data_IF_468933669467
#
_entry.id   IF_468933669467
#
_cell.length_a   1.000
_cell.length_b   1.000
_cell.length_c   1.000
_cell.angle_alpha   90.00
_cell.angle_beta   90.00
_cell.angle_gamma   90.00
#
_symmetry.space_group_name_H-M   'P 1'
#
loop_
_entity.id
_entity.type
_entity.pdbx_description
1 polymer ?
#
# COMPACT_ATOMS: atom_id res chain seq x y z
N UNK A 1 4.14 -8.69 16.22
CA UNK A 1 3.27 -9.70 15.60
C UNK A 1 1.96 -9.13 15.11
N UNK A 2 2.12 -9.06 13.72
CA UNK A 2 1.13 -8.41 12.90
C UNK A 2 0.15 -10.54 13.47
N UNK A 3 -1.38 -9.61 13.72
CA UNK A 3 -2.71 -10.48 13.94
C UNK A 3 -2.68 -11.00 12.50
N UNK A 4 -3.29 -12.42 12.60
CA UNK A 4 -3.89 -13.14 11.18
C UNK A 4 -4.91 -11.52 10.28
N UNK A 5 -5.12 -11.34 9.13
CA UNK A 5 -5.61 -10.21 8.52
C UNK A 5 -4.85 -8.94 8.71
N UNK A 6 -3.54 -8.87 8.61
CA UNK A 6 -2.94 -7.44 8.90
C UNK A 6 -3.10 -6.87 7.40
N UNK A 7 -3.12 -5.78 7.18
CA UNK A 7 -2.86 -4.85 5.95
C UNK A 7 -1.44 -4.22 5.97
N UNK A 8 -0.67 -4.59 4.87
CA UNK A 8 0.63 -3.87 5.12
C UNK A 8 0.13 -2.52 3.82
N UNK A 9 0.07 -1.50 4.54
CA UNK A 9 0.78 0.35 3.63
C UNK A 9 1.75 0.28 3.34
N UNK A 10 2.35 0.35 1.78
CA UNK A 10 3.00 1.19 1.27
C UNK A 10 2.86 2.03 0.28
N UNK A 11 2.75 2.95 0.77
CA UNK A 11 2.57 4.64 0.56
C UNK A 11 3.32 4.98 -0.77
N UNK A 12 2.91 5.59 -1.96
CA UNK A 12 3.46 5.94 -3.30
C UNK A 12 4.56 7.17 -2.98
N UNK A 13 5.68 6.98 -3.89
CA UNK A 13 7.26 8.13 -3.96
C UNK A 13 6.58 9.12 -4.76
N UNK A 14 6.80 10.41 -3.07
CA UNK A 14 6.48 11.80 -3.37
C UNK A 14 6.87 11.77 -4.80
N UNK A 15 6.51 13.08 -5.65
CA UNK A 15 7.07 13.40 -6.04
C UNK A 15 7.78 14.73 -5.22
N UNK A 16 9.08 14.72 -5.29
CA UNK A 16 9.81 15.96 -4.50
C UNK A 16 9.32 16.91 -4.16
N UNK A 17 9.71 16.89 -2.36
CA UNK A 17 9.01 17.51 -1.73
C UNK A 17 8.41 17.19 -0.75
N UNK A 18 8.36 15.93 0.19
CA UNK A 18 7.84 15.76 1.38
C UNK A 18 9.04 14.65 2.30
N UNK A 19 9.52 15.78 3.17
CA UNK A 19 10.77 15.56 4.07
C UNK A 19 10.84 14.17 5.11
N UNK A 20 9.64 13.31 4.50
CA UNK A 20 9.31 12.39 5.02
C UNK A 20 10.56 11.17 4.71
N UNK A 21 11.33 10.59 5.50
CA UNK A 21 11.85 9.16 4.95
C UNK A 21 11.40 8.24 4.81
N UNK A 22 10.38 8.22 3.87
CA UNK A 22 9.47 6.97 3.48
C UNK A 22 10.57 5.63 2.45
N UNK A 23 10.87 4.38 3.25
CA UNK A 23 11.34 3.63 2.95
C UNK A 23 11.31 3.14 2.07
N UNK A 24 12.21 3.04 0.63
CA UNK A 24 11.34 2.64 -0.52
C UNK A 24 11.19 1.15 -0.38
N UNK A 25 11.46 0.70 0.27
CA UNK A 25 11.47 -0.91 0.85
C UNK A 25 11.18 -1.28 2.04
N UNK A 26 10.49 -2.40 2.65
CA UNK A 26 10.04 -2.86 3.33
C UNK A 26 10.66 -4.60 3.62
N UNK A 27 10.93 -4.66 4.35
CA UNK A 27 11.44 -6.26 4.93
C UNK A 27 10.84 -6.69 5.58
N UNK A 28 10.66 -8.42 5.10
CA UNK A 28 9.28 -9.27 5.64
C UNK A 28 9.85 -10.78 6.43
N UNK A 29 10.21 -10.55 7.44
CA UNK A 29 10.82 -11.96 8.17
C UNK A 29 10.02 -11.91 9.89
N UNK A 30 10.83 -13.09 10.69
CA UNK A 30 10.29 -13.35 11.41
C UNK A 30 11.31 -12.45 12.48
N UNK A 31 12.70 -11.98 12.38
CA UNK A 31 13.23 -11.08 13.33
C UNK A 31 13.17 -9.78 13.72
N UNK A 32 12.54 -9.38 14.55
CA UNK A 32 12.59 -7.92 14.89
C UNK A 32 13.74 -6.93 14.72
N UNK A 33 14.84 -7.15 14.99
CA UNK A 33 16.06 -6.51 14.23
C UNK A 33 16.36 -6.36 13.03
N UNK A 34 15.66 -7.29 12.49
CA UNK A 34 16.22 -7.26 11.19
C UNK A 34 15.27 -7.10 9.74
N UNK A 35 14.28 -7.07 10.20
CA UNK A 35 12.74 -6.80 9.41
C UNK A 35 11.68 -6.03 10.12
N UNK A 36 11.23 -5.22 9.17
CA UNK A 36 10.05 -4.21 8.93
C UNK A 36 8.74 -4.45 9.78
N UNK A 37 8.47 -5.71 8.98
CA UNK A 37 6.97 -6.52 9.20
C UNK A 37 7.67 -8.12 9.65
N UNK A 38 6.70 -8.04 11.05
CA UNK A 38 6.93 -9.59 11.56
C UNK A 38 6.15 -10.38 11.63
N UNK A 39 6.65 -11.52 11.11
CA UNK A 39 5.73 -12.78 10.71
C UNK A 39 6.29 -13.59 11.62
N UNK A 40 5.63 -14.23 12.93
CA UNK A 40 6.37 -15.11 13.62
C UNK A 40 5.95 -16.53 13.53
N UNK A 41 6.82 -17.20 12.92
CA UNK A 41 6.66 -18.73 12.47
C UNK A 41 8.16 -18.96 11.75
N UNK A 42 7.91 -20.58 12.16
CA UNK A 42 9.03 -21.31 12.19
C UNK A 42 9.65 -21.37 10.57
N UNK A 43 8.85 -21.64 10.18
CA UNK A 43 8.98 -21.62 8.39
C UNK A 43 9.11 -20.24 7.75
N UNK A 44 9.67 -18.96 9.00
CA UNK A 44 9.73 -17.99 8.12
C UNK A 44 11.25 -17.67 8.52
N UNK A 45 12.11 -16.74 7.62
CA UNK A 45 13.21 -16.76 7.70
C UNK A 45 13.22 -15.17 8.46
N UNK A 46 14.57 -15.02 9.01
CA UNK A 46 14.89 -13.64 9.59
C UNK A 46 14.61 -12.45 8.75
N UNK A 47 14.77 -12.57 7.78
CA UNK A 47 14.59 -11.71 6.75
C UNK A 47 14.07 -12.75 5.17
N UNK A 48 13.20 -12.49 4.80
CA UNK A 48 12.37 -13.73 4.13
C UNK A 48 11.82 -12.67 2.48
N UNK A 49 11.93 -12.07 2.91
CA UNK A 49 11.39 -11.04 1.57
C UNK A 49 11.18 -9.71 1.38
N UNK A 50 11.62 -9.04 0.71
CA UNK A 50 11.57 -7.47 0.27
C UNK A 50 10.03 -7.36 -0.83
N UNK A 51 9.98 -6.30 0.06
CA UNK A 51 8.57 -5.43 -0.63
C UNK A 51 9.17 -4.07 -1.22
N UNK A 52 9.39 -3.63 -2.61
CA UNK A 52 9.96 -2.22 -2.89
C UNK A 52 9.47 -1.69 -3.87
N UNK A 53 9.80 -0.52 -3.90
CA UNK A 53 9.36 0.33 -5.41
C UNK A 53 10.65 0.40 -6.20
N UNK A 54 10.51 -0.09 -7.72
CA UNK A 54 11.14 -0.08 -8.71
C UNK A 54 11.03 1.91 -9.03
N UNK A 55 11.91 2.17 -9.07
CA UNK A 55 11.99 3.93 -9.81
C UNK A 55 12.38 3.51 -11.43
N UNK A 56 10.75 3.36 -11.51
CA UNK A 56 10.93 3.86 -13.39
C UNK A 56 10.64 5.17 -13.40
N UNK A 57 10.95 5.81 -13.95
CA UNK A 57 11.78 7.76 -14.33
C UNK A 57 9.70 7.76 -15.18
N UNK A 58 8.88 7.45 -13.69
CA UNK A 58 7.35 7.31 -14.17
C UNK A 58 7.23 9.29 -14.69
N UNK A 59 7.04 9.85 -15.85
CA UNK A 59 6.97 10.91 -16.18
C UNK A 59 5.35 11.13 -15.79
N UNK A 60 4.97 11.86 -14.89
CA UNK A 60 3.59 12.40 -14.38
C UNK A 60 3.20 12.79 -15.87
N UNK A 61 2.05 12.23 -16.24
CA UNK A 61 1.33 12.51 -17.61
C UNK A 61 0.36 13.62 -16.61
N UNK A 62 0.79 14.93 -16.87
CA UNK A 62 0.07 16.13 -16.46
C UNK A 62 -0.70 15.59 -17.87
N UNK A 63 -1.96 14.95 -18.12
CA UNK A 63 -2.93 14.87 -18.82
C UNK A 63 -4.41 15.71 -18.06
N UNK A 64 -5.44 16.15 -18.57
CA UNK A 64 -6.81 16.93 -18.03
C UNK A 64 -7.45 15.67 -17.08
N UNK A 65 -6.74 14.83 -16.54
CA UNK A 65 -7.37 13.61 -15.44
C UNK A 65 -6.92 13.34 -14.57
N UNK A 66 -5.79 13.64 -14.21
CA UNK A 66 -4.74 13.43 -13.31
C UNK A 66 -4.38 12.21 -12.44
N UNK A 67 -4.42 11.16 -13.44
CA UNK A 67 -3.87 9.78 -13.30
C UNK A 67 -2.74 9.91 -12.76
N UNK A 68 -2.50 10.16 -10.88
CA UNK A 68 -0.76 10.08 -10.54
C UNK A 68 -0.39 8.40 -10.73
N UNK A 69 0.41 8.14 -11.46
CA UNK A 69 0.84 7.23 -12.05
C UNK A 69 2.01 6.82 -10.82
N UNK A 70 1.38 5.50 -10.27
CA UNK A 70 2.40 5.03 -9.00
C UNK A 70 4.18 4.54 -9.54
N UNK A 71 4.66 4.15 -9.38
CA UNK A 71 6.34 3.58 -8.99
C UNK A 71 5.40 1.91 -9.26
N UNK A 72 6.17 1.02 -10.25
CA UNK A 72 5.57 -0.38 -9.51
C UNK A 72 6.17 -0.77 -8.10
N UNK A 73 5.71 -1.96 -7.22
CA UNK A 73 5.97 -2.24 -6.69
C UNK A 73 6.49 -3.56 -6.71
N UNK A 74 7.45 -4.44 -6.19
CA UNK A 74 7.69 -5.41 -6.59
C UNK A 74 7.59 -6.39 -5.02
N UNK A 75 7.50 -7.62 -4.71
CA UNK A 75 7.94 -8.53 -3.95
C UNK A 75 9.08 -9.55 -4.30
N UNK A 76 9.78 -9.77 -3.63
CA UNK A 76 11.29 -10.51 -4.13
C UNK A 76 11.17 -11.50 -2.33
N UNK A 77 11.87 -13.40 -3.22
CA UNK A 77 11.64 -13.79 -2.56
C UNK A 77 13.56 -13.46 -2.38
N UNK A 78 13.82 -13.63 -0.63
CA UNK A 78 15.41 -13.72 -0.57
C UNK A 78 16.11 -15.10 -0.15
N UNK A 79 15.71 -15.87 -1.51
CA UNK A 79 16.53 -17.39 -1.44
C UNK A 79 15.88 -18.21 -0.59
N UNK A 80 15.05 -17.93 -0.07
CA UNK A 80 14.51 -18.82 0.87
C UNK A 80 13.61 -20.36 1.27
N UNK A 81 14.23 -21.02 2.24
CA UNK A 81 13.88 -22.49 2.36
C UNK A 81 12.14 -22.81 2.05
N UNK A 82 11.10 -21.61 2.57
CA UNK A 82 10.09 -22.30 2.38
C UNK A 82 9.24 -21.71 1.50
N UNK A 83 10.00 -20.49 0.90
CA UNK A 83 9.34 -19.75 -0.04
C UNK A 83 8.09 -18.54 0.29
N UNK A 84 8.12 -17.48 -0.86
CA UNK A 84 7.44 -16.83 -0.75
C UNK A 84 6.02 -16.86 -1.60
N UNK A 85 4.90 -16.72 -1.44
CA UNK A 85 3.83 -16.70 -2.18
C UNK A 85 2.64 -15.05 -2.21
N UNK A 86 2.50 -15.05 -3.56
CA UNK A 86 2.33 -14.03 -4.26
C UNK A 86 0.32 -14.46 -4.58
N UNK A 87 -0.73 -13.84 -4.19
CA UNK A 87 -1.72 -14.55 -4.43
C UNK A 87 -1.71 -15.92 -4.56
N UNK A 88 -1.34 -16.73 -3.39
CA UNK A 88 -1.72 -18.13 -3.69
C UNK A 88 -0.59 -19.35 -4.36
N UNK A 89 0.14 -18.47 -5.40
CA UNK A 89 1.35 -18.19 -6.19
C UNK A 89 2.77 -18.29 -5.52
N UNK A 90 3.36 -19.36 -5.30
CA UNK A 90 4.99 -19.26 -4.86
C UNK A 90 5.64 -18.59 -6.15
N UNK A 91 6.20 -17.81 -5.82
CA UNK A 91 7.40 -17.29 -6.58
C UNK A 91 8.24 -18.38 -6.48
N UNK A 92 9.50 -18.12 -7.72
CA UNK A 92 10.72 -18.82 -7.85
C UNK A 92 11.71 -18.18 -7.04
N UNK A 93 12.42 -19.08 -6.79
CA UNK A 93 13.86 -18.49 -5.67
C UNK A 93 13.93 -17.26 -6.17
N UNK A 94 14.25 -16.86 -5.30
CA UNK A 94 15.50 -15.82 -5.54
C UNK A 94 14.76 -14.64 -7.12
N UNK A 95 13.43 -14.75 -7.08
CA UNK A 95 12.93 -14.22 -8.34
C UNK A 95 12.05 -13.28 -7.27
N UNK A 96 11.77 -11.93 -8.36
CA UNK A 96 10.72 -10.95 -7.77
C UNK A 96 9.24 -10.84 -9.06
N UNK A 97 8.04 -10.57 -8.53
CA UNK A 97 6.99 -10.54 -8.76
C UNK A 97 6.65 -8.73 -8.51
N UNK A 98 5.54 -8.31 -9.78
CA UNK A 98 4.92 -7.26 -9.56
C UNK A 98 3.60 -7.66 -9.26
N UNK A 99 3.31 -6.77 -7.16
CA UNK A 99 2.44 -6.52 -7.11
C UNK A 99 1.35 -5.32 -7.19
N UNK A 100 0.04 -5.56 -7.07
CA UNK A 100 -0.94 -4.65 -7.43
C UNK A 100 -1.90 -4.43 -5.90
N UNK A 101 -2.61 -3.55 -6.47
CA UNK A 101 -3.63 -3.27 -4.79
C UNK A 101 -4.19 -4.88 -4.50
N UNK A 102 -4.05 -4.88 -3.26
CA UNK A 102 -5.28 -5.79 -3.34
C UNK A 102 -4.35 -7.12 -2.80
N UNK A 103 -3.47 -7.18 -3.45
CA UNK A 103 -2.47 -8.71 -3.34
C UNK A 103 -2.39 -9.39 -2.18
N UNK A 104 -2.53 -10.45 -2.12
CA UNK A 104 -2.39 -11.13 -0.91
C UNK A 104 -0.78 -11.88 -0.79
N UNK A 105 0.14 -11.68 0.07
CA UNK A 105 1.79 -12.10 0.00
C UNK A 105 1.27 -12.98 1.84
N UNK A 106 1.93 -14.13 1.57
CA UNK A 106 2.00 -15.22 2.37
C UNK A 106 3.55 -15.65 2.54
N UNK A 107 3.95 -16.04 3.59
CA UNK A 107 5.63 -16.02 3.83
C UNK A 107 5.66 -17.46 4.58
N UNK A 108 6.78 -18.58 3.77
CA UNK A 108 6.57 -20.13 3.81
C UNK A 108 5.32 -20.35 4.50
N UNK A 109 5.16 -21.34 5.65
CA UNK A 109 3.65 -21.83 5.93
C UNK A 109 3.47 -21.54 6.77
N UNK A 110 3.30 -19.78 6.69
CA UNK A 110 2.70 -19.14 7.97
C UNK A 110 1.31 -18.94 7.63
N UNK A 111 -0.06 -19.41 8.83
CA UNK A 111 -1.45 -19.31 8.87
C UNK A 111 -1.44 -17.61 8.22
N UNK A 112 -0.78 -16.85 8.56
CA UNK A 112 -0.94 -15.21 8.22
C UNK A 112 -0.83 -14.54 6.52
N UNK A 113 -1.53 -14.25 6.63
CA UNK A 113 -1.78 -13.62 4.17
C UNK A 113 -1.68 -12.41 5.34
N UNK A 114 -0.79 -11.11 4.53
CA UNK A 114 -0.83 -10.01 4.44
C UNK A 114 -1.44 -9.20 3.50
N UNK A 115 -2.44 -8.16 2.81
CA UNK A 115 -2.32 -7.83 2.02
C UNK A 115 -2.30 -6.38 1.46
N UNK A 116 -1.69 -6.78 0.55
CA UNK A 116 -0.95 -4.66 0.05
C UNK A 116 -2.25 -4.08 -0.13
N UNK A 117 -2.14 -2.87 0.16
CA UNK A 117 -2.94 -1.60 -0.65
C UNK A 117 -1.80 -0.45 -0.39
N UNK A 118 -2.42 0.04 -1.58
CA UNK A 118 -1.90 1.64 -1.87
C UNK A 118 -2.61 2.26 -1.97
N UNK A 119 -2.86 3.09 -0.78
CA UNK A 119 -3.55 4.70 -0.23
C UNK A 119 -3.53 5.89 -1.79
N UNK A 120 -5.00 5.53 -2.26
CA UNK A 120 -5.25 6.47 -3.51
C UNK A 120 -5.01 7.80 -2.13
N UNK A 121 -4.06 8.62 -2.52
CA UNK A 121 -4.63 9.74 -2.01
C UNK A 121 -5.11 10.95 -2.81
N UNK A 122 -6.17 10.36 -2.16
CA UNK A 122 -7.19 11.72 -2.27
C UNK A 122 -7.23 13.09 -2.35
N UNK A 123 -6.30 13.93 -3.08
CA UNK A 123 -5.86 15.67 -2.97
C UNK A 123 -7.32 15.92 -3.06
N UNK A 124 -8.66 15.56 -1.82
CA UNK A 124 -9.49 16.76 -2.06
C UNK A 124 -9.26 17.61 -0.76
N UNK A 125 -8.51 18.36 -1.09
CA UNK A 125 -8.49 20.03 -0.49
C UNK A 125 -9.87 20.95 -0.92
N UNK A 126 -11.39 20.02 -0.33
CA UNK A 126 -12.28 20.71 -0.08
C UNK A 126 -12.61 21.51 0.92
N UNK A 127 -12.39 22.59 1.11
CA UNK A 127 -12.72 23.31 2.24
C UNK A 127 -14.22 23.35 2.24
N UNK A 128 -14.60 22.37 3.62
CA UNK A 128 -16.02 23.34 4.17
C UNK A 128 -16.20 24.34 5.05
N UNK A 129 -16.29 25.22 3.83
CA UNK A 129 -17.02 26.39 3.62
C UNK A 129 -17.72 26.22 4.63
N UNK A 130 -18.07 27.13 5.81
CA UNK A 130 -19.80 27.18 7.17
C UNK A 130 -20.73 27.42 5.79
N UNK A 131 -21.91 25.95 5.83
CA UNK A 131 -23.25 26.74 5.17
C UNK A 131 -24.06 26.98 5.83
N UNK A 132 -23.61 28.43 5.45
CA UNK A 132 -25.21 29.81 6.08
C UNK A 132 -26.24 28.95 5.99
N UNK A 133 -26.70 28.94 7.16
CA UNK A 133 -28.46 28.60 7.50
C UNK A 133 -28.99 29.38 6.76
N UNK A 134 -29.51 29.69 5.70
CA UNK A 134 -30.78 30.28 4.80
C UNK A 134 -31.89 29.67 5.20
N UNK A 135 -32.91 30.09 5.84
CA UNK A 135 -34.02 29.57 5.88
C UNK A 135 -34.97 29.74 4.36
N UNK A 136 -36.01 28.56 4.09
CA UNK A 136 -36.46 28.85 3.26
C UNK A 136 -37.82 29.80 3.00
N UNK A 137 -38.11 30.50 2.27
CA UNK A 137 -38.64 31.46 2.13
C UNK A 137 -40.56 30.78 1.81
N UNK A 138 -41.05 31.45 2.98
CA UNK A 138 -42.74 31.45 3.10
C UNK A 138 -43.13 32.24 2.19
N UNK A 139 -43.76 31.94 0.83
CA UNK A 139 -44.50 32.84 -0.12
C UNK A 139 -45.87 32.59 0.23
N UNK A 140 -46.04 34.20 0.56
CA UNK A 140 -47.77 34.90 0.76
C UNK A 140 -48.18 34.51 -0.43
N UNK A 141 -49.14 34.05 -0.70
CA UNK A 141 -50.12 34.70 -2.10
C UNK A 141 -51.69 34.61 -1.37
N UNK A 142 -52.36 35.65 -0.95
CA UNK A 142 -53.73 36.21 -0.85
C UNK A 142 -54.46 35.79 -1.83
N UNK A 143 -56.25 35.43 -1.10
CA UNK A 143 -57.30 35.92 -2.04
C UNK A 143 -58.03 35.36 -3.37
N UNK A 144 -58.99 35.42 -3.51
CA UNK A 144 -59.66 35.90 -3.07
C UNK A 144 -60.63 35.73 -1.99
#
# INVERSE_FOLDING_TARGET
RVPGGTAVGIGPLPSSGDGGSRRRCLLLGRRRASADVIVDHGSVSRVHAALFYVDENVRNVDGPGGDVKHSPLFLLDNNTKHGTHLNGTRLEKGSSARVRDGSTVRLGRSSVKMTVSFPTLNLKGSGTAPEKNVPPPHNSKEVP
#
